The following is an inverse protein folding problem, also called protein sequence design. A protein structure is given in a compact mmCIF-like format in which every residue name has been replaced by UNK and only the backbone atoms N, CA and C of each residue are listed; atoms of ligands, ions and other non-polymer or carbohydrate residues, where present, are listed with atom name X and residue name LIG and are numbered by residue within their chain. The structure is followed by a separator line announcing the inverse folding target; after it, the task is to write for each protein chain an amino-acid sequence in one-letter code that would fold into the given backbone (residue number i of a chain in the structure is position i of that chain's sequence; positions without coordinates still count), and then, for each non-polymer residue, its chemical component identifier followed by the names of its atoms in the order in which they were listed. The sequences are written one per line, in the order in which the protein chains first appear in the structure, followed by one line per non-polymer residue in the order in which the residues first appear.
data_IF_069111459945
#
_entry.id   IF_069111459945
#
_cell.length_a   1.000
_cell.length_b   1.000
_cell.length_c   1.000
_cell.angle_alpha   90.00
_cell.angle_beta   90.00
_cell.angle_gamma   90.00
#
_symmetry.space_group_name_H-M   'P 1'
#
loop_
_entity.id
_entity.type
_entity.pdbx_description
1 polymer ?
#
# COMPACT_ATOMS: atom_id res chain seq x y z
N UNK A 1 17.61 23.26 38.21
CA UNK A 1 17.63 23.44 36.15
C UNK A 1 18.03 21.68 35.69
N UNK A 2 17.01 20.85 35.75
CA UNK A 2 17.38 19.42 35.03
C UNK A 2 17.33 19.34 33.70
N UNK A 3 18.60 19.55 32.97
CA UNK A 3 18.87 19.31 31.96
C UNK A 3 18.40 17.72 31.05
N UNK A 4 17.18 17.64 31.21
CA UNK A 4 16.82 16.06 30.35
C UNK A 4 17.22 16.09 29.21
N UNK A 5 18.32 15.37 28.76
CA UNK A 5 18.99 14.66 27.28
C UNK A 5 18.25 13.77 27.15
N UNK A 6 17.46 14.14 26.01
CA UNK A 6 16.40 12.95 25.21
C UNK A 6 18.25 11.89 24.75
N UNK A 7 18.18 11.04 24.99
CA UNK A 7 19.12 9.48 24.38
C UNK A 7 18.18 8.61 23.38
N UNK A 8 18.24 9.54 22.07
CA UNK A 8 18.06 8.46 20.57
C UNK A 8 18.93 7.49 20.80
N UNK A 9 18.93 6.27 21.11
CA UNK A 9 19.30 5.44 20.76
C UNK A 9 19.08 4.77 19.27
N UNK A 10 20.22 5.29 18.44
CA UNK A 10 20.48 4.85 16.78
C UNK A 10 21.13 3.25 16.95
N UNK A 11 20.07 2.43 16.93
CA UNK A 11 21.01 0.97 17.08
C UNK A 11 21.00 0.78 15.80
N UNK A 12 22.11 1.11 14.94
CA UNK A 12 21.97 -0.09 13.42
C UNK A 12 21.40 -0.89 13.54
N UNK A 13 20.13 -1.29 13.46
CA UNK A 13 19.78 -2.16 12.53
C UNK A 13 19.90 -2.83 11.44
N UNK A 14 21.23 -3.21 10.99
CA UNK A 14 21.08 -4.10 9.73
C UNK A 14 20.52 -5.34 9.62
N UNK A 15 18.80 -4.86 9.27
CA UNK A 15 18.27 -5.98 8.93
C UNK A 15 18.92 -6.46 7.31
N UNK A 16 18.63 -7.54 7.31
CA UNK A 16 18.85 -8.49 6.60
C UNK A 16 18.01 -8.09 5.37
N UNK A 17 18.18 -7.28 3.77
CA UNK A 17 17.22 -7.46 3.09
C UNK A 17 17.15 -8.15 2.36
N UNK A 18 15.90 -9.14 2.47
CA UNK A 18 15.29 -10.12 1.73
C UNK A 18 15.00 -10.24 -0.06
N UNK A 19 14.60 -9.10 -0.19
CA UNK A 19 14.20 -8.60 -1.62
C UNK A 19 13.89 -7.19 -1.48
N UNK A 20 13.89 -6.75 -3.10
CA UNK A 20 13.67 -5.62 -3.88
C UNK A 20 12.40 -5.52 -3.96
N UNK A 21 11.17 -4.56 -3.89
CA UNK A 21 9.73 -4.74 -4.60
C UNK A 21 9.41 -3.06 -5.47
N UNK A 22 9.81 -3.75 -6.98
CA UNK A 22 9.33 -2.39 -7.37
C UNK A 22 8.35 -2.25 -7.86
N UNK A 23 7.26 -1.10 -7.81
CA UNK A 23 5.93 -1.05 -8.27
C UNK A 23 5.64 0.36 -9.08
N UNK A 24 5.01 0.53 -10.01
CA UNK A 24 4.85 0.99 -10.98
C UNK A 24 3.06 1.59 -11.09
N UNK A 25 2.54 2.55 -10.81
CA UNK A 25 1.37 3.15 -10.75
C UNK A 25 1.10 4.39 -11.55
N UNK A 26 0.01 3.76 -12.75
CA UNK A 26 -0.33 5.32 -13.80
C UNK A 26 -1.61 5.38 -13.10
N UNK A 27 -2.29 6.91 -12.95
CA UNK A 27 -3.13 7.68 -12.96
C UNK A 27 -3.57 8.25 -13.62
N UNK A 28 -4.95 8.37 -14.14
CA UNK A 28 -5.72 9.12 -14.98
C UNK A 28 -7.00 9.74 -14.80
N UNK A 29 -7.24 11.00 -14.48
CA UNK A 29 -8.90 11.07 -14.25
C UNK A 29 -9.29 11.44 -15.06
N UNK A 30 -10.85 10.45 -15.35
CA UNK A 30 -11.87 10.92 -16.34
C UNK A 30 -12.56 12.06 -16.04
N UNK A 31 -13.06 12.01 -14.82
CA UNK A 31 -14.17 13.20 -13.91
C UNK A 31 -14.17 13.43 -12.89
N UNK A 32 -14.84 14.64 -12.41
CA UNK A 32 -14.95 14.65 -10.68
C UNK A 32 -15.00 13.20 -9.82
N UNK A 33 -15.46 12.41 -10.36
CA UNK A 33 -16.02 11.19 -9.29
C UNK A 33 -15.00 10.21 -10.01
N UNK A 34 -14.68 9.57 -10.66
CA UNK A 34 -13.89 8.62 -11.42
C UNK A 34 -12.45 9.04 -11.56
N UNK A 35 -11.84 7.81 -11.70
CA UNK A 35 -10.68 7.78 -11.76
C UNK A 35 -9.98 6.63 -12.12
N UNK A 36 -8.80 6.14 -13.78
CA UNK A 36 -8.45 4.45 -14.20
C UNK A 36 -6.94 5.01 -13.46
N UNK A 37 -6.65 3.43 -12.82
CA UNK A 37 -5.16 3.56 -12.53
C UNK A 37 -4.88 2.35 -12.79
N UNK A 38 -3.51 2.36 -13.61
CA UNK A 38 -2.78 1.04 -13.74
C UNK A 38 -1.75 0.59 -13.23
N UNK A 39 -1.45 -0.67 -12.86
CA UNK A 39 -0.71 -0.94 -12.01
C UNK A 39 0.59 -1.69 -12.62
N UNK A 40 1.80 -2.19 -12.29
CA UNK A 40 2.09 -2.91 -12.49
C UNK A 40 3.68 -2.93 -11.56
N UNK A 41 3.65 -4.49 -11.08
CA UNK A 41 4.76 -4.23 -9.44
C UNK A 41 5.17 -5.98 -9.54
N UNK A 42 6.08 -5.68 -8.71
CA UNK A 42 6.84 -7.27 -8.35
C UNK A 42 5.84 -7.59 -7.05
N UNK A 43 5.78 -8.50 -6.58
CA UNK A 43 5.04 -9.35 -5.15
C UNK A 43 5.68 -10.48 -4.59
N UNK A 44 5.41 -10.76 -3.63
CA UNK A 44 5.20 -12.22 -2.85
C UNK A 44 4.65 -12.24 -2.37
N UNK A 45 3.30 -13.31 -1.98
CA UNK A 45 2.73 -13.73 -0.94
C UNK A 45 2.51 -15.24 -1.01
N UNK A 46 2.08 -15.54 0.39
CA UNK A 46 1.90 -16.52 0.95
C UNK A 46 3.06 -17.22 0.90
N UNK A 47 4.10 -16.84 0.92
CA UNK A 47 5.70 -17.44 1.03
C UNK A 47 5.67 -17.80 -0.74
N UNK A 48 4.79 -17.90 -1.71
CA UNK A 48 5.09 -17.94 -3.08
C UNK A 48 6.48 -17.35 -3.68
N UNK A 49 6.94 -18.42 -4.35
CA UNK A 49 8.20 -16.80 -4.73
C UNK A 49 7.94 -15.68 -5.78
N UNK A 50 8.40 -14.63 -5.96
CA UNK A 50 8.10 -13.02 -6.32
C UNK A 50 7.42 -13.90 -7.87
N UNK A 51 6.52 -12.48 -8.03
CA UNK A 51 5.70 -13.21 -9.00
C UNK A 51 5.46 -11.30 -9.64
N UNK A 52 5.28 -11.15 -11.29
CA UNK A 52 4.82 -10.02 -11.58
C UNK A 52 3.05 -9.93 -11.49
N UNK A 53 2.71 -8.82 -10.97
CA UNK A 53 1.58 -8.33 -10.76
C UNK A 53 1.21 -7.71 -11.90
N UNK A 54 0.16 -7.34 -12.88
CA UNK A 54 -0.15 -6.05 -13.98
C UNK A 54 -1.78 -6.07 -14.13
N UNK A 55 -2.18 -4.98 -13.47
CA UNK A 55 -3.76 -4.77 -14.43
C UNK A 55 -4.54 -3.34 -13.96
N UNK A 56 -5.65 -3.45 -14.42
CA UNK A 56 -6.53 -2.04 -14.29
C UNK A 56 -7.20 -1.60 -13.26
N UNK A 57 -7.38 -0.73 -12.53
CA UNK A 57 -8.84 -0.20 -11.66
C UNK A 57 -9.29 0.73 -11.80
N UNK A 58 -10.44 0.70 -11.35
CA UNK A 58 -11.62 2.22 -11.60
C UNK A 58 -11.71 2.27 -9.78
N UNK A 59 -11.20 3.94 -9.58
CA UNK A 59 -11.73 4.40 -8.36
C UNK A 59 -12.51 5.14 -8.61
N UNK A 60 -14.02 5.08 -7.96
CA UNK A 60 -15.34 6.13 -7.45
C UNK A 60 -15.30 6.98 -6.24
N UNK A 61 -15.14 8.19 -6.23
CA UNK A 61 -15.33 9.02 -5.03
C UNK A 61 -16.61 8.89 -4.79
N UNK A 62 -16.55 9.21 -3.72
CA UNK A 62 -18.19 9.78 -2.86
C UNK A 62 -17.76 11.18 -2.93
N UNK A 63 -19.16 11.97 -2.90
CA UNK A 63 -18.83 13.23 -2.45
C UNK A 63 -18.62 13.88 -1.20
N UNK A 64 -17.13 14.49 -0.89
CA UNK A 64 -16.73 15.05 0.54
C UNK A 64 -17.57 15.65 1.41
N UNK A 65 -17.92 14.49 2.57
CA UNK A 65 -19.00 15.03 3.56
C UNK A 65 -17.86 15.41 4.94
N UNK A 66 -16.34 15.34 4.57
CA UNK A 66 -15.35 15.63 5.42
C UNK A 66 -14.50 16.55 4.65
N UNK A 67 -13.93 18.01 4.77
CA UNK A 67 -12.48 18.17 4.35
C UNK A 67 -11.40 17.79 5.04
N UNK A 68 -10.81 16.96 4.08
CA UNK A 68 -9.38 16.35 4.44
C UNK A 68 -8.15 17.40 3.78
N UNK A 69 -8.79 18.23 3.07
CA UNK A 69 -8.11 19.47 1.98
C UNK A 69 -6.73 19.86 2.98
N UNK A 70 -6.52 20.17 4.59
CA UNK A 70 -5.83 20.27 4.97
C UNK A 70 -4.03 19.45 5.16
N UNK A 71 -4.68 18.55 5.31
CA UNK A 71 -3.76 17.74 5.79
C UNK A 71 -3.01 17.01 4.84
N UNK A 72 -3.88 16.68 3.27
CA UNK A 72 -3.28 16.18 1.99
C UNK A 72 -3.15 17.34 1.04
N UNK A 73 -2.76 18.80 1.45
CA UNK A 73 -2.62 19.81 1.10
C UNK A 73 -1.53 19.62 -0.02
N UNK A 74 -0.41 18.88 -0.20
CA UNK A 74 0.97 18.66 -0.62
C UNK A 74 0.80 17.24 -1.50
N UNK A 75 -0.49 16.54 -1.35
CA UNK A 75 -0.32 15.13 -1.93
C UNK A 75 -0.86 15.82 -3.31
N UNK A 76 -0.12 14.31 -4.02
CA UNK A 76 -0.70 14.67 -5.46
C UNK A 76 -1.62 13.97 -6.14
N UNK A 77 -1.96 12.51 -4.94
CA UNK A 77 -2.67 11.89 -5.49
C UNK A 77 -4.42 12.45 -4.52
N UNK A 78 -4.99 12.85 -5.35
CA UNK A 78 -6.34 13.69 -5.19
C UNK A 78 -7.34 12.78 -4.50
N UNK A 79 -7.05 11.27 -4.35
CA UNK A 79 -8.02 10.77 -3.96
C UNK A 79 -7.58 10.98 -2.74
N UNK A 80 -6.73 11.28 -1.49
CA UNK A 80 -6.46 11.22 -0.52
C UNK A 80 -7.10 12.19 0.11
N UNK A 81 -7.48 13.19 -0.61
CA UNK A 81 -8.59 14.15 -0.14
C UNK A 81 -9.80 13.77 0.31
N UNK A 82 -10.45 12.57 -0.58
CA UNK A 82 -11.75 11.63 -0.32
C UNK A 82 -12.06 11.01 0.59
N UNK A 83 -12.79 11.46 1.78
CA UNK A 83 -13.24 10.59 2.92
C UNK A 83 -13.01 9.36 2.52
N UNK A 84 -14.11 8.75 1.65
CA UNK A 84 -14.31 7.73 1.14
C UNK A 84 -13.65 6.99 -0.24
N UNK A 85 -13.43 6.43 -0.90
CA UNK A 85 -13.17 5.86 -2.02
C UNK A 85 -13.45 4.30 -2.32
N UNK A 86 -14.05 3.72 -3.21
CA UNK A 86 -14.50 2.94 -3.72
C UNK A 86 -13.62 2.65 -4.91
N UNK A 87 -12.69 1.31 -4.84
CA UNK A 87 -12.43 0.63 -6.21
C UNK A 87 -12.43 -0.56 -6.60
N UNK A 88 -12.74 -1.02 -7.78
CA UNK A 88 -12.85 -2.45 -8.27
C UNK A 88 -11.62 -2.48 -8.97
N UNK A 89 -10.82 -3.39 -8.90
CA UNK A 89 -9.11 -3.90 -9.86
C UNK A 89 -9.56 -5.09 -10.45
N UNK A 90 -8.97 -5.35 -11.53
CA UNK A 90 -8.54 -6.49 -12.23
C UNK A 90 -6.79 -6.38 -11.98
N UNK A 91 -6.22 -8.31 -12.00
CA UNK A 91 -4.82 -8.09 -12.18
C UNK A 91 -4.66 -9.73 -12.54
N UNK A 92 -3.80 -9.66 -13.72
CA UNK A 92 -3.01 -10.94 -13.62
C UNK A 92 -1.84 -11.11 -12.95
N UNK A 93 -1.06 -12.16 -12.49
CA UNK A 93 -0.42 -12.74 -11.66
C UNK A 93 0.76 -13.95 -12.27
N UNK A 94 1.65 -13.75 -12.94
CA UNK A 94 2.27 -14.57 -13.74
C UNK A 94 3.17 -15.54 -12.52
N UNK A 95 3.45 -16.71 -12.83
CA UNK A 95 4.32 -17.45 -12.40
C UNK A 95 5.14 -17.79 -13.02
N UNK A 96 6.51 -17.65 -12.68
CA UNK A 96 7.68 -18.30 -13.05
C UNK A 96 7.59 -19.34 -13.30
N UNK A 97 8.73 -19.82 -14.48
CA UNK A 97 8.60 -20.84 -14.87
C UNK A 97 7.61 -21.85 -15.32
N UNK A 98 6.67 -21.17 -16.05
CA UNK A 98 5.17 -21.52 -16.97
C UNK A 98 4.43 -22.13 -16.03
N UNK A 99 4.29 -21.84 -14.75
CA UNK A 99 3.26 -22.30 -14.09
C UNK A 99 1.79 -21.59 -14.32
N UNK A 100 0.90 -22.04 -13.54
CA UNK A 100 -0.42 -21.53 -14.01
C UNK A 100 -0.78 -19.89 -13.34
N UNK A 101 -1.24 -19.20 -13.97
CA UNK A 101 -0.96 -17.14 -13.86
C UNK A 101 -2.65 -17.63 -12.74
N UNK A 102 -2.15 -16.51 -12.05
CA UNK A 102 -3.92 -16.23 -11.23
C UNK A 102 -4.36 -14.74 -11.66
N UNK A 103 -5.58 -14.99 -11.99
CA UNK A 103 -6.84 -14.06 -12.24
C UNK A 103 -7.28 -13.24 -11.24
N UNK A 104 -7.38 -11.94 -11.17
CA UNK A 104 -8.05 -11.60 -9.55
C UNK A 104 -8.68 -10.78 -9.38
N UNK A 105 -9.78 -10.33 -8.90
CA UNK A 105 -10.54 -9.23 -8.88
C UNK A 105 -10.68 -8.49 -7.45
N UNK A 106 -10.36 -7.38 -7.48
CA UNK A 106 -10.09 -6.64 -6.29
C UNK A 106 -10.99 -5.42 -5.83
N UNK A 107 -12.22 -5.90 -5.56
CA UNK A 107 -13.06 -4.45 -4.76
C UNK A 107 -12.52 -3.88 -3.70
N UNK A 108 -11.98 -3.17 -3.35
CA UNK A 108 -11.35 -2.18 -2.36
C UNK A 108 -12.34 -1.12 -2.12
N UNK A 109 -11.66 -0.89 -0.30
CA UNK A 109 -12.83 0.24 0.05
C UNK A 109 -11.83 0.60 1.02
N UNK A 110 -11.65 2.69 0.67
CA UNK A 110 -10.59 3.12 1.25
C UNK A 110 -11.53 4.44 1.77
N UNK A 111 -11.23 4.27 3.52
CA UNK A 111 -11.59 5.54 4.35
C UNK A 111 -10.81 6.24 5.00
N UNK A 112 -10.73 7.51 4.91
CA UNK A 112 -9.56 8.56 5.99
C UNK A 112 -10.58 9.00 6.36
N UNK A 113 -9.66 9.34 7.97
CA UNK A 113 -10.22 10.02 8.78
C UNK A 113 -9.24 10.81 9.26
N UNK A 114 -9.41 12.55 9.61
CA UNK A 114 -8.37 13.49 10.18
C UNK A 114 -8.12 13.08 11.63
N UNK A 115 -7.43 12.86 12.18
CA UNK A 115 -6.71 12.48 13.38
C UNK A 115 -6.23 13.92 14.11
N UNK A 116 -5.80 15.11 13.13
CA UNK A 116 -5.66 16.24 13.60
C UNK A 116 -5.76 16.88 11.95
N UNK A 117 -5.10 18.11 12.36
CA UNK A 117 -5.21 19.02 10.97
C UNK A 117 -4.18 18.68 9.61
N UNK A 118 -2.85 18.19 10.65
CA UNK A 118 -2.17 17.24 9.85
C UNK A 118 -1.82 16.27 9.55
N UNK A 119 -2.43 14.99 10.41
CA UNK A 119 -2.21 13.68 10.50
C UNK A 119 -3.36 13.26 10.35
N UNK A 120 -3.57 11.62 9.49
CA UNK A 120 -4.64 11.37 8.95
C UNK A 120 -4.42 9.62 8.82
N UNK A 121 -5.71 8.91 9.67
CA UNK A 121 -5.76 7.53 9.59
C UNK A 121 -6.11 7.17 8.29
N UNK A 122 -6.07 6.08 7.57
CA UNK A 122 -6.52 5.78 6.90
C UNK A 122 -6.80 4.10 6.67
N UNK A 123 -7.60 3.55 6.56
CA UNK A 123 -8.23 2.01 6.59
C UNK A 123 -8.67 1.96 5.21
N UNK A 124 -7.76 0.90 4.62
CA UNK A 124 -8.48 0.30 3.40
C UNK A 124 -8.60 -1.02 3.36
N UNK A 125 -9.51 -1.39 3.26
CA UNK A 125 -10.28 -3.00 3.02
C UNK A 125 -9.82 -3.22 2.02
N UNK A 126 -9.62 -4.48 1.68
CA UNK A 126 -9.21 -5.14 0.37
C UNK A 126 -9.69 -6.57 0.49
N UNK A 127 -10.52 -7.31 -0.70
CA UNK A 127 -10.34 -8.47 -0.91
C UNK A 127 -9.61 -8.86 -2.47
N UNK A 128 -9.12 -10.13 -2.53
CA UNK A 128 -8.53 -10.98 -3.28
C UNK A 128 -9.12 -11.66 -3.83
N UNK A 129 -9.84 -11.63 -4.95
CA UNK A 129 -10.63 -12.52 -5.08
C UNK A 129 -9.77 -13.67 -6.41
N UNK A 130 -9.53 -15.05 -5.74
CA UNK A 130 -8.30 -15.19 -7.36
C UNK A 130 -9.02 -16.65 -7.71
N UNK A 131 -8.47 -16.76 -9.45
CA UNK A 131 -8.43 -18.10 -9.84
C UNK A 131 -7.48 -18.37 -10.77
N UNK A 132 -6.84 -19.38 -10.15
CA UNK A 132 -5.54 -20.17 -10.45
C UNK A 132 -5.99 -21.46 -10.98
N UNK A 133 -5.74 -22.26 -11.83
CA UNK A 133 -5.93 -23.00 -12.83
C UNK A 133 -7.39 -23.71 -12.14
N UNK A 134 -8.06 -22.76 -12.34
CA UNK A 134 -10.12 -23.28 -11.79
C UNK A 134 -10.37 -23.59 -10.36
N UNK A 135 -9.26 -23.19 -10.18
CA UNK A 135 -9.21 -23.28 -8.45
C UNK A 135 -9.91 -21.73 -7.57
N UNK A 136 -10.62 -21.92 -6.72
CA UNK A 136 -10.94 -20.23 -6.12
C UNK A 136 -10.82 -20.13 -5.04
N UNK A 137 -9.43 -19.22 -4.62
CA UNK A 137 -9.82 -18.70 -3.30
C UNK A 137 -9.75 -17.32 -3.13
N UNK A 138 -9.83 -17.04 -1.87
CA UNK A 138 -9.69 -15.74 -1.86
C UNK A 138 -8.73 -14.88 -0.26
N UNK A 139 -8.25 -13.83 -0.27
CA UNK A 139 -8.05 -13.13 0.77
C UNK A 139 -8.22 -11.93 1.39
N UNK A 140 -8.69 -11.76 2.35
CA UNK A 140 -9.05 -10.41 2.74
C UNK A 140 -7.64 -9.65 3.61
N UNK A 141 -7.53 -8.49 3.50
CA UNK A 141 -6.70 -7.55 3.51
C UNK A 141 -7.16 -6.65 4.30
N UNK A 142 -6.82 -5.95 5.66
CA UNK A 142 -7.33 -5.03 6.15
C UNK A 142 -5.90 -3.78 6.23
N UNK A 143 -5.56 -2.68 5.74
CA UNK A 143 -4.33 -2.05 6.29
C UNK A 143 -5.01 -0.22 7.00
N UNK A 144 -4.17 -0.54 7.89
CA UNK A 144 -4.27 0.38 8.85
C UNK A 144 -3.11 1.42 8.87
N UNK A 145 -3.13 2.87 8.38
CA UNK A 145 -2.04 3.85 8.17
C UNK A 145 -2.22 5.17 8.40
N UNK A 146 -0.99 5.49 9.45
CA UNK A 146 -1.12 6.73 10.00
C UNK A 146 0.09 7.36 8.81
N UNK A 147 -0.49 8.67 8.63
CA UNK A 147 0.57 9.36 7.75
C UNK A 147 0.54 10.89 7.91
N UNK A 148 1.20 11.96 7.69
CA UNK A 148 1.00 13.77 7.76
C UNK A 148 2.15 14.28 7.02
N UNK A 149 1.57 15.26 6.50
CA UNK A 149 3.27 15.97 5.87
C UNK A 149 4.08 16.74 6.59
N UNK A 150 5.44 16.29 6.76
CA UNK A 150 6.50 17.33 7.32
C UNK A 150 7.53 17.93 6.15
N UNK A 151 7.52 19.47 6.57
CA UNK A 151 8.36 20.61 6.07
C UNK A 151 9.63 20.04 6.44
N UNK A 152 10.37 19.82 5.31
CA UNK A 152 12.22 20.81 5.48
C UNK A 152 11.79 21.71 3.93
N UNK A 153 12.37 22.87 4.83
CA UNK A 153 12.21 23.95 3.52
C UNK A 153 11.19 24.73 3.54
N UNK A 154 11.62 24.31 1.68
CA UNK A 154 10.33 24.44 1.36
C UNK A 154 10.06 23.20 0.55
N UNK A 155 10.08 22.21 0.65
CA UNK A 155 10.45 20.61 0.28
C UNK A 155 8.51 20.25 1.65
N UNK A 156 7.71 19.30 0.79
CA UNK A 156 7.17 18.92 2.14
C UNK A 156 6.76 17.32 1.82
N UNK A 157 7.49 16.37 2.56
CA UNK A 157 6.90 15.17 2.52
C UNK A 157 6.38 14.32 3.72
N UNK A 158 5.70 13.19 2.92
CA UNK A 158 4.88 12.77 3.79
C UNK A 158 5.09 11.47 4.76
N UNK A 159 5.89 11.02 5.69
CA UNK A 159 6.28 9.63 6.06
C UNK A 159 5.09 9.17 6.25
N UNK A 160 5.06 7.67 6.57
CA UNK A 160 3.68 6.82 6.85
C UNK A 160 4.16 5.77 8.07
N UNK A 161 3.35 5.50 8.60
CA UNK A 161 3.75 3.91 8.91
C UNK A 161 2.24 3.24 8.57
N UNK A 162 2.25 1.88 8.88
CA UNK A 162 1.22 0.98 8.20
C UNK A 162 0.93 -0.28 8.93
N UNK A 163 0.33 -1.36 8.98
CA UNK A 163 0.09 -2.45 9.39
C UNK A 163 -1.40 -3.65 8.87
N UNK A 164 -0.67 -4.06 8.09
CA UNK A 164 -1.82 -4.93 7.77
C UNK A 164 -2.14 -6.66 7.58
N UNK A 165 -2.79 -6.84 8.93
CA UNK A 165 -3.37 -8.21 8.41
C UNK A 165 -4.25 -9.01 7.76
N UNK A 166 -3.75 -9.95 6.92
CA UNK A 166 -4.59 -10.65 6.26
C UNK A 166 -4.73 -12.31 6.58
N UNK A 167 -6.20 -12.21 6.21
CA UNK A 167 -7.08 -13.58 6.12
C UNK A 167 -6.80 -14.02 4.69
N UNK A 168 -6.69 -15.35 5.00
CA UNK A 168 -6.26 -16.10 3.96
C UNK A 168 -7.65 -17.51 3.86
N UNK A 169 -8.27 -17.88 2.83
CA UNK A 169 -9.11 -18.79 2.70
C UNK A 169 -8.32 -20.04 2.48
N UNK A 170 -7.51 -20.06 1.64
CA UNK A 170 -6.81 -21.67 1.85
C UNK A 170 -6.14 -22.24 3.09
N UNK A 171 -6.05 -21.32 4.12
CA UNK A 171 -5.81 -21.60 5.78
C UNK A 171 -6.56 -21.43 6.45
N UNK A 172 -7.91 -20.83 6.36
CA UNK A 172 -9.07 -20.32 7.04
C UNK A 172 -8.59 -19.81 8.27
N UNK A 173 -7.92 -18.69 8.64
CA UNK A 173 -7.18 -18.38 9.33
C UNK A 173 -6.39 -17.13 9.21
N UNK A 174 -6.27 -16.17 10.10
CA UNK A 174 -5.08 -15.05 9.47
C UNK A 174 -3.54 -15.51 9.25
N UNK A 175 -3.02 -15.25 8.62
CA UNK A 175 -1.53 -16.63 8.32
C UNK A 175 -0.68 -15.23 8.04
N UNK A 176 -1.06 -14.31 7.62
CA UNK A 176 0.03 -12.82 7.19
C UNK A 176 0.04 -11.78 8.06
N UNK A 177 0.67 -11.04 8.51
CA UNK A 177 0.79 -9.67 9.08
C UNK A 177 2.39 -8.65 8.24
N UNK A 178 1.88 -7.86 7.85
CA UNK A 178 2.81 -7.20 7.44
C UNK A 178 2.55 -5.68 8.10
N UNK A 179 3.95 -5.21 8.16
CA UNK A 179 4.22 -3.56 8.90
C UNK A 179 4.82 -3.34 7.74
N UNK A 180 4.87 -1.54 7.44
CA UNK A 180 5.05 -0.97 6.62
C UNK A 180 5.36 1.01 7.05
N UNK A 181 6.85 1.00 6.58
CA UNK A 181 7.54 2.34 7.16
C UNK A 181 8.05 2.85 5.79
N UNK A 182 7.50 4.13 5.77
CA UNK A 182 7.85 4.64 4.23
C UNK A 182 8.27 6.04 4.00
N UNK A 183 8.12 6.67 3.00
CA UNK A 183 7.65 8.16 2.76
C UNK A 183 7.63 8.26 1.21
N UNK A 184 6.82 9.21 1.37
CA UNK A 184 5.76 9.91 -0.10
C UNK A 184 6.38 10.92 -0.51
N UNK A 185 7.33 10.83 -1.44
CA UNK A 185 7.96 12.09 -1.91
C UNK A 185 7.83 12.91 -3.03
N UNK A 186 7.20 14.02 -3.03
CA UNK A 186 6.71 14.59 -4.43
C UNK A 186 7.75 14.65 -5.22
N UNK A 187 8.45 14.69 -6.16
CA UNK A 187 9.27 15.17 -7.51
C UNK A 187 8.83 16.30 -8.11
N UNK A 188 8.13 16.50 -8.90
CA UNK A 188 7.16 17.49 -9.39
C UNK A 188 5.83 17.01 -9.85
N UNK A 189 5.00 17.90 -10.48
CA UNK A 189 3.84 18.16 -10.74
C UNK A 189 2.76 16.47 -10.87
N UNK A 190 3.28 15.93 -11.82
CA UNK A 190 3.20 14.43 -12.35
C UNK A 190 3.85 13.30 -11.63
N UNK A 191 4.81 13.47 -10.82
CA UNK A 191 6.04 12.25 -10.12
C UNK A 191 5.84 12.20 -9.33
N UNK A 192 5.88 11.22 -8.44
CA UNK A 192 5.71 10.98 -6.96
C UNK A 192 6.76 9.28 -6.46
N UNK A 193 7.39 9.78 -5.48
CA UNK A 193 8.34 8.72 -5.30
C UNK A 193 8.04 8.35 -3.98
N UNK A 194 7.68 6.71 -3.81
CA UNK A 194 7.29 6.27 -2.25
C UNK A 194 8.53 4.86 -2.31
N UNK A 195 9.56 5.39 -1.58
CA UNK A 195 10.52 4.09 -0.92
C UNK A 195 10.05 3.76 0.30
N UNK A 196 9.60 2.85 0.87
CA UNK A 196 9.10 2.19 1.88
C UNK A 196 10.05 0.65 2.24
N UNK A 197 10.07 0.40 3.51
CA UNK A 197 10.63 -0.91 4.16
C UNK A 197 9.14 -1.74 4.50
N UNK A 198 8.97 -3.52 4.49
CA UNK A 198 8.36 -3.66 4.61
C UNK A 198 8.44 -4.90 5.10
N UNK A 199 8.00 -5.39 6.65
CA UNK A 199 8.67 -6.61 7.24
C UNK A 199 6.90 -7.39 7.42
N UNK A 200 7.10 -8.63 7.22
CA UNK A 200 6.48 -9.60 6.51
C UNK A 200 6.33 -10.78 7.55
N UNK A 201 5.33 -11.49 8.54
CA UNK A 201 5.10 -12.17 9.21
C UNK A 201 4.49 -13.35 9.13
N UNK A 202 4.95 -15.03 8.00
CA UNK A 202 4.39 -15.45 7.66
C UNK A 202 3.46 -16.96 8.59
N UNK A 203 2.45 -17.24 8.67
CA UNK A 203 2.26 -18.80 9.42
C UNK A 203 1.06 -19.26 9.17
N UNK A 204 0.93 -19.22 7.65
CA UNK A 204 -0.22 -19.67 6.58
C UNK A 204 0.72 -20.97 6.72
N UNK A 205 2.07 -20.93 6.36
CA UNK A 205 2.69 -22.66 5.80
C UNK A 205 4.07 -22.45 6.93
N UNK A 206 3.97 -23.95 7.37
CA UNK A 206 5.09 -24.61 7.80
C UNK A 206 6.53 -25.16 7.38
N UNK A 207 7.77 -24.58 7.65
CA UNK A 207 8.00 -23.85 8.91
C UNK A 207 7.55 -21.95 8.86
N UNK A 208 6.92 -21.41 10.08
CA UNK A 208 6.97 -20.15 9.65
C UNK A 208 7.64 -19.62 9.01
N UNK A 209 7.57 -18.51 8.15
CA UNK A 209 8.88 -17.03 7.43
C UNK A 209 8.41 -16.00 7.68
N UNK A 210 9.43 -15.44 8.03
CA UNK A 210 9.87 -14.01 8.32
C UNK A 210 10.33 -13.09 6.80
N UNK A 211 9.94 -12.16 6.46
CA UNK A 211 10.67 -11.20 5.37
C UNK A 211 11.11 -9.81 5.73
N UNK A 212 12.37 -8.97 5.40
CA UNK A 212 12.73 -7.82 5.01
C UNK A 212 12.53 -7.26 4.13
N UNK A 213 11.79 -6.12 3.25
CA UNK A 213 11.61 -6.47 2.05
C UNK A 213 12.06 -4.73 1.55
N UNK A 214 12.23 -4.30 0.80
CA UNK A 214 12.43 -2.60 0.35
C UNK A 214 11.78 -2.55 -0.54
N UNK A 215 10.58 -1.61 -0.95
CA UNK A 215 9.87 -1.43 -2.12
C UNK A 215 10.43 0.06 -2.55
N UNK A 216 9.81 0.51 -3.76
CA UNK A 216 9.88 1.54 -4.52
C UNK A 216 8.91 1.41 -5.13
N UNK A 217 8.00 2.12 -5.15
CA UNK A 217 6.63 2.87 -5.57
C UNK A 217 7.32 4.39 -6.60
N UNK A 218 7.04 3.66 -8.04
CA UNK A 218 6.79 5.56 -9.01
C UNK A 218 5.38 5.29 -9.12
N UNK A 219 4.31 6.86 -8.58
CA UNK A 219 3.57 7.27 -8.91
C UNK A 219 3.68 8.20 -10.15
N UNK A 220 2.54 8.26 -10.97
CA UNK A 220 2.63 9.35 -12.21
C UNK A 220 0.89 9.53 -12.36
N UNK A 221 0.91 10.79 -12.30
CA UNK A 221 -0.59 11.42 -12.56
C UNK A 221 -1.01 12.30 -13.70
N UNK A 222 -2.27 11.96 -13.90
CA UNK A 222 -2.35 12.66 -15.15
C UNK A 222 -4.26 13.01 -15.54
#
# INVERSE_FOLDING_TARGET
MIATGLICCCLPAIAQVDQFLPEINFYSKLSSGTRIQLQAKQTREGGEPVQAEVGPSVDFYLRPLIRLAKATKFDLDDAKSRPLVLSVGYRYLSEGDGGVPTNRLMPVATSRFPLSTRVVLTTRNRFDLDWKGGVFTWRYRNRLQVEGPVAIGSYHLTPYASVEPFYQSQYGKWSETAIYAGCILPIRKHVQLDPYYEHQNQTGKSPNEQLNQLGLILNLYF
#
